data_IF_127931308134
#
_entry.id   IF_127931308134
#
_cell.length_a   1.000
_cell.length_b   1.000
_cell.length_c   1.000
_cell.angle_alpha   90.00
_cell.angle_beta   90.00
_cell.angle_gamma   90.00
#
_symmetry.space_group_name_H-M   'P 1'
#
loop_
_entity.id
_entity.type
_entity.pdbx_description
1 polymer ?
#
# COMPACT_ATOMS: atom_id res chain seq x y z
N UNK A 1 82.29 6.78 28.46
CA UNK A 1 80.69 6.62 28.16
C UNK A 1 79.82 5.68 29.79
N UNK A 2 78.64 6.02 29.86
CA UNK A 2 78.04 6.27 31.56
C UNK A 2 77.93 5.01 31.45
N UNK A 3 77.85 3.63 32.38
CA UNK A 3 77.10 2.89 32.93
C UNK A 3 75.96 3.12 33.61
N UNK A 4 75.35 4.03 33.01
CA UNK A 4 73.56 4.05 32.84
C UNK A 4 72.69 3.80 31.80
N UNK A 5 73.81 3.58 30.72
CA UNK A 5 72.98 3.42 29.03
C UNK A 5 73.03 1.87 29.13
N UNK A 6 73.75 0.87 30.41
CA UNK A 6 73.37 -0.29 29.62
C UNK A 6 72.27 -1.07 30.84
N UNK A 7 71.66 -0.04 31.51
CA UNK A 7 70.65 -0.54 32.97
C UNK A 7 69.04 -0.33 31.85
N UNK A 8 69.25 0.61 30.94
CA UNK A 8 67.92 0.68 30.40
C UNK A 8 67.52 0.34 29.16
N UNK A 9 68.14 -1.06 28.86
CA UNK A 9 67.94 -2.35 27.60
C UNK A 9 67.82 -2.19 26.36
N UNK A 10 68.78 -0.61 25.80
CA UNK A 10 69.05 -0.60 24.65
C UNK A 10 69.94 -0.65 24.25
N UNK A 11 70.01 -2.13 24.04
CA UNK A 11 71.29 -2.72 22.90
C UNK A 11 71.14 -2.37 21.82
N UNK A 12 71.53 -1.53 21.15
CA UNK A 12 71.91 -1.19 19.97
C UNK A 12 72.41 -2.57 18.79
N UNK A 13 72.30 -3.77 19.39
CA UNK A 13 73.02 -4.88 18.59
C UNK A 13 71.81 -5.37 17.64
N UNK A 14 72.48 -5.00 16.39
CA UNK A 14 71.84 -5.67 15.15
C UNK A 14 70.81 -7.23 15.11
N UNK A 15 69.36 -6.73 15.07
CA UNK A 15 68.63 -7.89 14.32
C UNK A 15 68.21 -6.97 13.17
N UNK A 16 68.44 -7.65 12.11
CA UNK A 16 67.62 -7.46 11.00
C UNK A 16 66.92 -8.19 10.76
N UNK A 17 65.83 -7.27 11.04
CA UNK A 17 64.35 -7.49 10.55
C UNK A 17 64.19 -7.56 9.29
N UNK A 18 64.40 -8.30 8.60
CA UNK A 18 63.62 -8.39 7.22
C UNK A 18 62.12 -7.51 7.33
N UNK A 19 62.35 -6.50 6.98
CA UNK A 19 61.11 -5.33 6.09
C UNK A 19 61.05 -6.28 5.14
N UNK A 20 59.92 -6.30 4.67
CA UNK A 20 59.08 -6.74 3.87
C UNK A 20 59.07 -5.83 2.80
N UNK A 21 59.87 -5.38 1.66
CA UNK A 21 59.89 -4.16 0.29
C UNK A 21 58.18 -3.43 0.88
N UNK A 22 58.21 -2.78 1.73
CA UNK A 22 57.60 -1.71 1.18
C UNK A 22 57.04 -1.27 0.13
N UNK A 23 55.70 -2.08 -0.80
CA UNK A 23 55.67 -1.97 -2.25
C UNK A 23 55.47 -0.44 -2.53
N UNK A 24 56.16 0.06 -2.70
CA UNK A 24 56.25 1.90 -3.40
C UNK A 24 55.19 2.18 -3.21
N UNK A 25 53.40 2.19 -2.75
CA UNK A 25 52.39 3.00 -3.20
C UNK A 25 52.49 4.30 -3.60
N UNK A 26 52.38 4.73 -4.75
CA UNK A 26 52.22 5.98 -5.63
C UNK A 26 51.51 7.08 -5.15
N UNK A 27 52.49 8.04 -4.48
CA UNK A 27 51.93 9.28 -3.83
C UNK A 27 50.48 9.32 -4.24
N UNK A 28 50.15 9.23 -5.46
CA UNK A 28 48.59 9.77 -5.91
C UNK A 28 47.45 8.63 -5.22
N UNK A 29 47.91 7.49 -4.89
CA UNK A 29 47.22 6.25 -4.34
C UNK A 29 46.87 6.18 -2.70
N UNK A 30 48.45 6.90 -2.29
CA UNK A 30 48.24 7.44 -0.66
C UNK A 30 47.35 8.86 -0.12
N UNK A 31 47.72 9.52 -1.25
CA UNK A 31 46.65 11.07 -1.27
C UNK A 31 45.57 11.00 -1.31
N UNK A 32 44.88 9.61 -2.34
CA UNK A 32 43.86 9.59 -2.20
C UNK A 32 43.01 8.66 -1.47
N UNK A 33 43.89 7.88 -0.90
CA UNK A 33 43.39 6.98 0.46
C UNK A 33 42.92 8.49 1.91
N UNK A 34 44.02 9.78 1.58
CA UNK A 34 44.38 10.21 2.85
C UNK A 34 42.64 11.45 2.67
N UNK A 35 42.22 11.45 1.39
CA UNK A 35 41.18 12.26 1.20
C UNK A 35 40.16 11.65 1.32
N UNK A 36 39.73 10.07 0.79
CA UNK A 36 38.59 9.09 0.61
C UNK A 36 38.13 8.71 2.15
N UNK A 37 39.49 8.40 2.96
CA UNK A 37 38.84 7.50 4.29
C UNK A 37 37.77 8.18 4.86
N UNK A 38 38.74 9.69 5.23
CA UNK A 38 37.50 10.60 5.96
C UNK A 38 36.21 11.39 5.76
N UNK A 39 35.76 10.86 4.17
CA UNK A 39 35.19 11.57 3.51
C UNK A 39 34.05 10.48 3.73
N UNK A 40 34.36 9.22 3.49
CA UNK A 40 33.53 8.03 3.67
C UNK A 40 32.80 7.88 4.65
N UNK A 41 33.92 8.13 6.13
CA UNK A 41 33.49 8.01 7.49
C UNK A 41 32.68 9.03 7.48
N UNK A 42 32.38 10.47 7.36
CA UNK A 42 31.86 10.93 7.62
C UNK A 42 30.61 11.34 6.56
N UNK A 43 30.61 10.27 5.60
CA UNK A 43 29.26 10.05 4.85
C UNK A 43 28.66 9.61 5.28
N UNK A 44 29.34 7.94 5.91
CA UNK A 44 28.41 6.76 7.22
C UNK A 44 27.55 7.71 8.37
N UNK A 45 28.72 8.52 8.82
CA UNK A 45 28.39 9.33 10.05
C UNK A 45 26.63 10.20 10.05
N UNK A 46 26.98 10.83 8.50
CA UNK A 46 25.77 11.96 8.20
C UNK A 46 24.30 10.51 7.61
N UNK A 47 24.80 9.62 7.28
CA UNK A 47 23.70 8.49 6.76
C UNK A 47 23.18 8.15 7.61
N UNK A 48 23.62 7.84 9.07
CA UNK A 48 22.83 7.13 10.29
C UNK A 48 22.55 8.22 10.69
N UNK A 49 22.89 8.99 11.24
CA UNK A 49 22.33 10.71 11.64
C UNK A 49 20.74 10.85 10.83
N UNK A 50 20.92 10.66 9.66
CA UNK A 50 19.78 10.86 8.89
C UNK A 50 18.61 10.08 9.14
N UNK A 51 18.96 8.78 9.07
CA UNK A 51 17.90 7.82 9.42
C UNK A 51 17.44 7.97 10.14
N UNK A 52 18.21 8.03 11.26
CA UNK A 52 17.57 8.37 12.56
C UNK A 52 16.88 9.18 13.17
N UNK A 53 16.99 10.21 12.60
CA UNK A 53 16.40 11.35 12.27
C UNK A 53 14.69 10.78 11.80
N UNK A 54 15.03 10.64 10.90
CA UNK A 54 13.84 10.21 9.99
C UNK A 54 12.68 9.12 10.62
N UNK A 55 13.44 8.34 11.11
CA UNK A 55 12.88 7.17 11.71
C UNK A 55 12.09 7.63 13.17
N UNK A 56 13.07 8.51 13.87
CA UNK A 56 12.62 8.66 15.19
C UNK A 56 11.42 9.64 15.22
N UNK A 57 12.53 11.14 15.07
CA UNK A 57 12.00 12.36 15.23
C UNK A 57 10.79 12.20 14.59
N UNK A 58 10.63 12.01 13.34
CA UNK A 58 9.80 11.96 11.74
C UNK A 58 8.60 11.14 12.19
N UNK A 59 8.84 9.64 12.71
CA UNK A 59 8.30 8.74 12.58
C UNK A 59 7.90 8.45 11.22
N UNK A 60 9.03 7.72 10.10
CA UNK A 60 8.57 7.50 8.98
C UNK A 60 7.83 5.84 9.21
N UNK A 61 8.12 5.67 9.68
CA UNK A 61 7.76 4.10 9.36
C UNK A 61 6.28 4.00 9.98
N UNK A 62 6.04 4.61 11.15
CA UNK A 62 4.52 4.75 11.14
C UNK A 62 3.65 5.64 10.03
N UNK A 63 4.10 6.43 9.27
CA UNK A 63 3.44 7.16 8.53
C UNK A 63 3.78 5.52 7.15
N UNK A 64 4.55 4.79 7.13
CA UNK A 64 4.65 3.70 6.23
C UNK A 64 3.45 2.91 6.42
N UNK A 65 3.57 2.44 7.68
CA UNK A 65 2.05 1.63 8.17
C UNK A 65 0.79 2.21 8.01
N UNK A 66 0.91 3.87 8.17
CA UNK A 66 -0.47 4.06 7.89
C UNK A 66 -0.65 4.23 6.66
N UNK A 67 -0.19 4.89 5.43
CA UNK A 67 -0.04 4.77 4.43
C UNK A 67 -0.45 3.44 3.75
N UNK A 68 0.02 2.39 4.31
CA UNK A 68 -0.25 0.78 3.77
C UNK A 68 -1.99 0.72 4.17
N UNK A 69 -1.73 0.76 5.35
CA UNK A 69 -2.92 0.46 6.18
C UNK A 69 -4.22 1.27 5.44
N UNK A 70 -4.63 2.25 4.56
CA UNK A 70 -5.20 3.04 3.67
C UNK A 70 -5.01 2.39 2.92
N UNK A 71 -4.37 2.10 1.99
CA UNK A 71 -4.49 2.09 0.66
C UNK A 71 -4.65 0.68 -0.12
N UNK A 72 -4.06 -0.08 1.18
CA UNK A 72 -4.21 -1.63 1.14
C UNK A 72 -5.35 -2.36 1.99
N UNK A 73 -6.02 -1.04 2.55
CA UNK A 73 -7.64 -1.81 3.06
C UNK A 73 -7.55 -1.97 4.56
N UNK A 74 -6.45 -1.91 4.97
CA UNK A 74 -6.29 -2.80 6.54
C UNK A 74 -6.41 -2.13 7.37
N UNK A 75 -7.07 -0.77 7.17
CA UNK A 75 -7.47 0.50 8.66
C UNK A 75 -8.71 0.17 8.61
N UNK A 76 -9.08 -0.07 9.94
CA UNK A 76 -10.19 -0.47 10.80
C UNK A 76 -11.58 0.78 10.34
N UNK A 77 -10.85 1.49 10.45
CA UNK A 77 -12.13 2.68 10.42
C UNK A 77 -12.33 3.20 9.32
N UNK A 78 -11.04 4.04 8.34
CA UNK A 78 -10.94 4.92 7.48
C UNK A 78 -11.46 3.98 6.69
N UNK A 79 -10.95 3.30 6.08
CA UNK A 79 -11.15 2.19 4.63
C UNK A 79 -12.30 1.91 4.55
N UNK A 80 -13.63 1.48 5.79
CA UNK A 80 -15.04 1.00 5.38
C UNK A 80 -15.85 2.52 4.88
N UNK A 81 -15.75 3.33 6.05
CA UNK A 81 -16.15 4.47 5.42
C UNK A 81 -15.84 5.22 4.26
N UNK A 82 -14.66 5.34 3.47
CA UNK A 82 -14.03 5.30 2.22
C UNK A 82 -14.88 4.50 1.54
N UNK A 83 -14.69 3.21 1.37
CA UNK A 83 -15.22 2.54 0.63
C UNK A 83 -16.55 2.49 0.70
N UNK A 84 -17.53 3.02 1.52
CA UNK A 84 -18.64 2.63 1.47
C UNK A 84 -19.21 4.38 0.54
N UNK A 85 -18.68 4.82 1.11
CA UNK A 85 -19.13 5.96 0.43
C UNK A 85 -18.60 5.89 -0.91
N UNK A 86 -17.86 5.52 -1.74
CA UNK A 86 -17.49 5.67 -3.25
C UNK A 86 -18.79 4.20 -3.30
N UNK A 87 -18.72 3.55 -3.17
CA UNK A 87 -20.20 2.16 -2.81
C UNK A 87 -21.28 3.02 -3.06
N UNK A 88 -22.01 3.99 -2.55
CA UNK A 88 -23.11 4.65 -2.54
C UNK A 88 -23.25 5.79 -3.90
N UNK A 89 -22.10 6.15 -3.95
CA UNK A 89 -21.73 7.21 -5.36
C UNK A 89 -21.75 6.69 -6.38
N UNK A 90 -21.17 5.55 -6.75
CA UNK A 90 -20.76 4.32 -7.61
C UNK A 90 -22.39 3.51 -8.24
N UNK A 91 -22.97 3.73 -7.05
CA UNK A 91 -24.78 2.62 -7.43
C UNK A 91 -25.76 3.76 -7.41
N UNK A 92 -25.55 5.63 -7.60
CA UNK A 92 -26.40 6.30 -7.71
C UNK A 92 -25.90 7.25 -9.02
N UNK A 93 -25.96 7.22 -9.83
CA UNK A 93 -24.92 7.71 -11.03
C UNK A 93 -25.52 9.22 -11.08
N UNK A 94 -26.88 9.41 -10.25
CA UNK A 94 -27.74 11.29 -10.80
C UNK A 94 -28.07 12.08 -9.44
N UNK A 95 -26.83 13.25 -10.05
CA UNK A 95 -26.91 14.62 -9.15
C UNK A 95 -26.53 14.70 -7.65
N UNK A 96 -26.33 13.53 -6.98
CA UNK A 96 -25.39 13.90 -5.50
C UNK A 96 -24.00 13.99 -5.75
N UNK A 97 -23.16 15.78 -5.57
CA UNK A 97 -22.36 16.18 -5.58
C UNK A 97 -21.28 15.37 -4.98
N UNK A 98 -20.50 15.08 -6.09
CA UNK A 98 -19.63 13.66 -5.33
C UNK A 98 -18.30 14.07 -4.99
N UNK A 99 -17.70 13.05 -4.23
CA UNK A 99 -17.19 13.22 -3.20
C UNK A 99 -15.42 12.83 -3.93
N UNK A 100 -15.97 12.50 -5.26
CA UNK A 100 -14.37 12.87 -5.93
C UNK A 100 -13.48 14.33 -6.18
N UNK A 101 -14.33 15.40 -5.94
CA UNK A 101 -14.14 16.37 -5.90
C UNK A 101 -14.18 17.84 -4.94
N UNK A 102 -15.15 17.20 -3.85
CA UNK A 102 -15.17 18.31 -2.77
C UNK A 102 -14.34 17.67 -1.41
N UNK A 103 -13.22 18.35 -1.19
CA UNK A 103 -12.12 17.97 -0.15
C UNK A 103 -12.86 17.97 1.09
N UNK A 104 -14.20 19.08 1.14
CA UNK A 104 -14.80 18.81 2.46
C UNK A 104 -15.97 18.22 2.85
N UNK A 105 -16.27 17.06 2.15
CA UNK A 105 -17.21 15.77 1.98
C UNK A 105 -16.41 14.85 2.87
N UNK A 106 -14.85 14.63 2.05
CA UNK A 106 -13.89 13.80 2.38
C UNK A 106 -13.65 14.00 3.73
N UNK A 107 -13.65 15.44 4.20
CA UNK A 107 -13.19 15.72 5.98
C UNK A 107 -14.29 14.35 6.25
N UNK A 108 -15.56 15.11 6.41
CA UNK A 108 -16.79 15.11 7.20
C UNK A 108 -16.98 13.37 7.11
N UNK A 109 -16.14 12.36 6.04
CA UNK A 109 -16.54 11.33 6.38
C UNK A 109 -15.60 10.82 7.44
N UNK A 110 -14.34 11.65 7.36
CA UNK A 110 -13.24 10.88 8.52
C UNK A 110 -12.98 11.69 9.95
N UNK A 111 -13.14 10.70 10.49
CA UNK A 111 -13.32 11.59 11.98
C UNK A 111 -12.37 12.49 12.57
N UNK A 112 -12.65 13.65 13.01
CA UNK A 112 -10.77 14.83 12.52
C UNK A 112 -10.13 13.86 13.53
N UNK A 113 -10.37 13.16 14.94
CA UNK A 113 -9.17 12.97 15.23
C UNK A 113 -8.18 11.14 14.83
N UNK A 114 -8.86 11.09 13.38
CA UNK A 114 -8.19 9.87 12.42
C UNK A 114 -7.40 11.14 11.77
N UNK A 115 -7.77 12.10 10.67
CA UNK A 115 -7.28 12.92 10.17
C UNK A 115 -5.99 13.70 11.13
N UNK A 116 -6.14 13.74 11.99
CA UNK A 116 -5.01 14.22 12.43
C UNK A 116 -4.87 12.71 13.50
N UNK A 117 -3.75 12.63 13.05
CA UNK A 117 -2.77 11.93 13.26
C UNK A 117 -2.53 12.49 14.68
N UNK A 118 -2.66 11.95 16.07
CA UNK A 118 -2.28 12.18 17.52
C UNK A 118 -0.82 11.81 17.21
N UNK A 119 0.16 12.71 15.99
CA UNK A 119 1.32 12.68 16.64
C UNK A 119 1.94 14.35 16.52
N UNK A 120 0.53 15.01 17.14
CA UNK A 120 1.19 16.34 18.09
C UNK A 120 1.07 16.13 19.33
N UNK A 121 2.11 15.98 20.32
CA UNK A 121 2.17 16.45 21.64
C UNK A 121 1.23 15.66 23.06
N UNK A 122 1.96 14.71 23.36
CA UNK A 122 1.95 14.63 24.82
C UNK A 122 2.08 15.39 25.43
N UNK A 123 0.96 16.61 25.72
CA UNK A 123 1.14 17.71 26.70
C UNK A 123 2.52 17.90 27.68
N UNK A 124 3.37 18.18 27.05
CA UNK A 124 4.52 19.49 28.25
C UNK A 124 4.21 20.51 27.87
N UNK A 125 3.63 21.49 28.17
CA UNK A 125 3.27 23.15 28.31
C UNK A 125 4.52 23.60 28.33
N UNK A 126 5.33 23.61 27.13
CA UNK A 126 5.49 25.64 27.15
C UNK A 126 5.53 26.03 25.78
N UNK A 127 4.92 27.30 25.95
CA UNK A 127 4.45 28.09 25.16
C UNK A 127 5.35 28.32 24.11
N UNK A 128 6.15 27.68 23.55
CA UNK A 128 6.68 28.43 22.09
C UNK A 128 6.40 28.10 20.69
N UNK A 129 4.79 28.89 20.24
CA UNK A 129 4.95 29.21 18.78
C UNK A 129 5.90 29.31 18.02
N UNK A 130 6.61 28.17 17.29
CA UNK A 130 7.50 28.05 16.38
C UNK A 130 6.84 28.66 14.95
N UNK A 131 7.10 29.10 14.30
CA UNK A 131 6.53 29.59 12.88
C UNK A 131 6.35 28.28 11.63
N UNK A 132 7.24 27.26 12.51
CA UNK A 132 6.30 25.72 11.53
C UNK A 132 5.55 25.23 12.02
N UNK A 133 4.80 25.78 12.96
CA UNK A 133 3.97 24.95 13.42
C UNK A 133 2.45 25.07 12.50
N UNK A 134 2.64 25.96 12.08
CA UNK A 134 1.18 26.57 11.07
C UNK A 134 0.70 25.42 9.44
N UNK A 135 1.72 24.74 9.24
CA UNK A 135 1.42 23.61 8.11
C UNK A 135 1.09 22.38 8.00
N UNK A 136 0.80 21.63 9.00
CA UNK A 136 0.68 20.84 9.19
C UNK A 136 -1.26 19.98 9.46
N UNK A 137 -1.63 21.33 9.31
CA UNK A 137 -3.07 20.83 9.63
C UNK A 137 -4.14 20.50 8.38
N UNK A 138 -3.10 20.16 7.18
CA UNK A 138 -3.70 20.11 5.98
C UNK A 138 -4.63 18.44 5.65
N UNK A 139 -5.40 18.12 4.87
CA UNK A 139 -5.39 16.93 4.39
C UNK A 139 -4.61 15.91 4.27
N UNK A 140 -4.28 15.20 4.83
CA UNK A 140 -3.37 14.05 4.09
C UNK A 140 -4.39 13.47 3.58
N UNK A 141 -5.18 12.92 3.16
CA UNK A 141 -5.99 12.34 2.22
C UNK A 141 -7.18 13.21 1.45
N UNK A 142 -7.23 12.53 0.10
CA UNK A 142 -8.53 13.19 -0.69
C UNK A 142 -8.57 12.47 -1.98
N UNK A 143 -9.86 12.53 -2.43
CA UNK A 143 -9.94 11.82 -3.78
C UNK A 143 -10.11 13.03 -4.84
N UNK A 144 -9.38 12.42 -5.75
CA UNK A 144 -9.59 12.98 -7.01
C UNK A 144 -9.72 12.30 -8.53
N UNK A 145 -10.96 12.64 -9.13
CA UNK A 145 -11.30 11.99 -10.28
C UNK A 145 -10.22 12.76 -11.70
N UNK A 146 -9.82 11.73 -12.43
CA UNK A 146 -8.92 12.41 -13.99
C UNK A 146 -9.78 12.25 -14.87
N UNK A 147 -10.16 13.60 -15.57
CA UNK A 147 -10.43 14.05 -16.51
C UNK A 147 -10.56 12.89 -17.66
N UNK A 148 -11.53 12.04 -18.24
CA UNK A 148 -11.34 11.04 -19.05
C UNK A 148 -11.52 11.72 -20.37
N UNK A 149 -10.11 11.95 -21.64
CA UNK A 149 -10.27 12.40 -22.65
C UNK A 149 -11.49 11.40 -23.61
N UNK A 150 -12.82 12.29 -23.72
CA UNK A 150 -14.07 11.53 -24.27
C UNK A 150 -13.55 11.35 -25.35
N UNK A 151 -13.24 9.66 -25.66
CA UNK A 151 -13.69 8.92 -27.11
C UNK A 151 -14.92 8.25 -27.31
N UNK A 152 -15.32 8.29 -28.44
CA UNK A 152 -16.57 8.02 -28.57
C UNK A 152 -17.56 6.62 -27.61
N UNK A 153 -18.79 7.25 -27.46
CA UNK A 153 -19.88 6.23 -27.45
C UNK A 153 -19.40 5.15 -27.88
N UNK A 154 -18.93 4.09 -27.55
CA UNK A 154 -19.48 2.77 -27.70
C UNK A 154 -19.99 2.08 -26.16
N UNK A 155 -20.98 1.75 -25.90
CA UNK A 155 -22.05 1.52 -24.95
C UNK A 155 -21.94 0.72 -23.91
N UNK A 156 -20.40 0.26 -23.66
CA UNK A 156 -19.87 -0.27 -22.32
C UNK A 156 -19.68 0.82 -21.58
N UNK A 157 -20.40 1.26 -20.48
CA UNK A 157 -20.51 1.67 -19.15
C UNK A 157 -19.67 0.91 -18.30
N UNK A 158 -18.53 0.49 -18.16
CA UNK A 158 -17.77 -0.11 -17.49
C UNK A 158 -17.19 0.15 -16.28
N UNK A 159 -17.63 -0.40 -15.63
CA UNK A 159 -17.35 -0.14 -13.94
C UNK A 159 -15.86 0.20 -13.94
N UNK A 160 -15.40 -0.95 -15.24
CA UNK A 160 -13.40 -0.40 -15.22
C UNK A 160 -12.90 0.99 -15.72
N UNK A 161 -13.79 1.46 -16.24
CA UNK A 161 -13.63 3.36 -16.33
C UNK A 161 -13.36 3.80 -15.35
N UNK A 162 -14.30 3.94 -14.66
CA UNK A 162 -14.15 4.17 -13.11
C UNK A 162 -13.26 4.29 -11.91
N UNK A 163 -12.82 2.75 -11.88
CA UNK A 163 -11.90 2.61 -11.19
C UNK A 163 -10.58 3.11 -12.13
N UNK A 164 -10.81 3.76 -13.62
CA UNK A 164 -8.86 3.92 -14.08
C UNK A 164 -9.06 5.49 -13.81
N UNK A 165 -10.08 5.98 -13.15
CA UNK A 165 -10.20 7.43 -13.62
C UNK A 165 -10.18 7.66 -11.71
N UNK A 166 -10.15 6.71 -10.74
CA UNK A 166 -10.01 7.38 -9.73
C UNK A 166 -8.52 7.51 -9.06
N UNK A 167 -8.60 8.31 -8.30
CA UNK A 167 -7.29 8.66 -7.30
C UNK A 167 -7.45 9.04 -6.40
N UNK A 168 -7.19 8.05 -5.16
CA UNK A 168 -6.61 8.60 -4.12
C UNK A 168 -5.29 9.17 -3.41
N UNK A 169 -5.47 10.34 -3.44
CA UNK A 169 -3.91 11.03 -3.67
C UNK A 169 -3.61 11.45 -1.66
N UNK A 170 -2.19 10.99 -1.35
CA UNK A 170 -1.80 11.57 -0.01
C UNK A 170 -0.91 12.19 -0.26
N UNK A 171 -0.91 13.55 0.64
CA UNK A 171 -0.23 14.70 0.53
C UNK A 171 0.98 14.41 1.80
N UNK A 172 2.14 13.86 1.32
CA UNK A 172 3.21 13.74 2.49
C UNK A 172 3.67 15.08 2.99
N UNK A 173 4.11 15.10 4.26
CA UNK A 173 4.15 16.69 4.76
C UNK A 173 6.41 16.77 4.34
N UNK A 174 6.16 17.51 4.41
CA UNK A 174 7.86 17.94 4.15
C UNK A 174 8.27 17.70 5.56
N UNK A 175 9.89 16.65 5.62
CA UNK A 175 10.84 16.04 4.89
C UNK A 175 10.07 14.78 4.34
N UNK A 176 9.13 14.00 4.59
CA UNK A 176 9.04 12.91 4.63
C UNK A 176 8.81 12.38 2.97
N UNK A 177 7.94 13.84 2.23
CA UNK A 177 7.94 13.16 0.82
C UNK A 177 8.96 13.06 0.03
N UNK A 178 10.38 13.23 0.97
CA UNK A 178 11.57 12.61 0.06
C UNK A 178 11.62 11.00 -0.24
N UNK A 179 10.75 10.34 0.94
CA UNK A 179 10.62 8.78 1.19
C UNK A 179 9.61 8.33 0.24
N UNK A 180 8.36 9.11 0.58
CA UNK A 180 6.86 9.10 0.08
C UNK A 180 6.81 10.15 -1.16
N UNK A 181 7.40 9.68 -2.33
CA UNK A 181 7.59 10.71 -3.34
C UNK A 181 6.36 10.59 -4.42
N UNK A 182 6.10 11.20 -5.35
CA UNK A 182 4.46 11.08 -6.28
C UNK A 182 5.00 9.38 -6.88
N UNK A 183 5.68 9.45 -7.04
CA UNK A 183 6.08 7.79 -7.98
C UNK A 183 5.54 6.80 -7.31
N UNK A 184 5.97 6.75 -6.30
CA UNK A 184 5.10 5.70 -5.03
C UNK A 184 4.23 5.71 -4.29
N UNK A 185 3.49 6.88 -4.25
CA UNK A 185 2.23 7.06 -3.97
C UNK A 185 1.46 6.93 -5.42
N UNK A 186 1.29 7.26 -6.61
CA UNK A 186 0.69 6.32 -7.62
C UNK A 186 1.32 4.78 -8.12
N UNK A 187 2.16 4.33 -7.25
CA UNK A 187 2.16 2.50 -7.14
C UNK A 187 1.37 2.23 -6.01
N UNK A 188 1.06 3.06 -4.91
CA UNK A 188 0.07 2.69 -3.94
C UNK A 188 -1.51 3.37 -4.55
N UNK A 189 -1.46 3.95 -5.16
CA UNK A 189 -2.76 4.53 -5.98
C UNK A 189 -3.14 2.90 -6.79
N UNK A 190 -2.72 2.80 -7.49
CA UNK A 190 -2.55 1.04 -8.15
C UNK A 190 -3.19 0.06 -7.40
N UNK A 191 -2.55 0.30 -6.58
CA UNK A 191 -2.62 -0.90 -5.51
C UNK A 191 -4.32 -0.93 -4.88
N UNK A 192 -4.40 0.24 -4.58
CA UNK A 192 -5.67 0.48 -3.80
C UNK A 192 -6.80 0.46 -4.81
N UNK A 193 -6.65 0.90 -6.15
CA UNK A 193 -7.97 0.62 -7.36
C UNK A 193 -7.89 -1.09 -7.45
N UNK A 194 -6.91 -1.94 -8.02
CA UNK A 194 -6.95 -3.61 -7.70
C UNK A 194 -7.98 -3.60 -6.66
N UNK A 195 -7.54 -3.40 -5.55
CA UNK A 195 -8.42 -4.37 -4.22
C UNK A 195 -9.76 -3.78 -4.24
N UNK A 196 -9.94 -2.07 -4.47
CA UNK A 196 -11.73 -1.33 -4.54
C UNK A 196 -12.12 -2.14 -5.58
N UNK A 197 -11.88 -2.47 -6.69
CA UNK A 197 -12.72 -3.89 -7.93
C UNK A 197 -13.26 -4.57 -7.55
N UNK A 198 -12.08 -5.81 -6.02
CA UNK A 198 -12.63 -6.74 -5.57
C UNK A 198 -13.38 -6.61 -4.22
N UNK A 199 -13.35 -5.07 -3.83
CA UNK A 199 -14.25 -5.12 -2.14
C UNK A 199 -15.72 -4.84 -3.00
N UNK A 200 -15.72 -3.83 -4.12
CA UNK A 200 -16.68 -3.52 -4.78
C UNK A 200 -17.57 -4.14 -5.52
N UNK A 201 -16.74 -5.85 -6.11
CA UNK A 201 -17.61 -6.86 -6.25
C UNK A 201 -18.44 -7.69 -5.26
N UNK A 202 -17.67 -7.63 -3.80
CA UNK A 202 -18.11 -8.04 -2.39
C UNK A 202 -19.20 -7.62 -1.96
N UNK A 203 -18.99 -6.33 -2.36
CA UNK A 203 -20.23 -5.11 -2.01
C UNK A 203 -21.55 -5.38 -2.96
N UNK A 204 -21.41 -5.40 -4.31
CA UNK A 204 -22.03 -5.64 -5.16
C UNK A 204 -23.00 -7.03 -4.84
N UNK A 205 -22.57 -8.40 -4.54
CA UNK A 205 -22.99 -9.45 -4.51
C UNK A 205 -23.41 -9.40 -2.50
N UNK A 206 -23.25 -8.59 -1.80
CA UNK A 206 -24.08 -8.20 -0.45
C UNK A 206 -25.15 -7.38 -0.99
N UNK A 207 -25.21 -6.55 -1.47
CA UNK A 207 -26.68 -6.17 -2.11
C UNK A 207 -27.46 -6.89 -2.87
N UNK A 208 -27.14 -7.73 -3.45
CA UNK A 208 -27.95 -8.59 -4.43
C UNK A 208 -28.57 -9.28 -3.01
N UNK A 209 -27.83 -9.95 -2.27
CA UNK A 209 -27.95 -11.42 -0.79
C UNK A 209 -29.15 -10.32 -0.02
N UNK A 210 -29.13 -8.89 -0.29
CA UNK A 210 -30.45 -7.90 0.48
C UNK A 210 -31.37 -7.83 -0.42
N UNK A 211 -31.36 -7.76 -1.90
CA UNK A 211 -32.77 -7.87 -2.84
C UNK A 211 -33.15 -9.41 -2.86
N UNK A 212 -32.42 -10.66 -2.67
CA UNK A 212 -33.35 -11.80 -2.47
C UNK A 212 -33.97 -11.84 -1.41
N UNK A 213 -33.66 -11.52 -0.45
CA UNK A 213 -33.68 -11.41 1.05
C UNK A 213 -35.14 -10.37 0.78
N UNK A 214 -35.35 -9.39 0.82
CA UNK A 214 -36.79 -8.34 0.33
C UNK A 214 -37.37 -9.60 -0.18
N UNK A 215 -37.37 -10.07 -1.39
CA UNK A 215 -38.29 -10.85 -2.26
C UNK A 215 -38.31 -12.34 -1.62
N UNK A 216 -38.34 -12.75 -0.65
CA UNK A 216 -38.40 -14.05 -0.15
C UNK A 216 -40.21 -14.70 0.05
N UNK A 217 -40.57 -13.56 -0.32
CA UNK A 217 -42.42 -13.82 -0.29
C UNK A 217 -42.61 -13.47 -1.21
N UNK A 218 -42.07 -13.42 -2.47
CA UNK A 218 -42.74 -13.11 -3.33
C UNK A 218 -43.67 -14.91 -4.55
N UNK A 219 -43.97 -14.79 -5.36
CA UNK A 219 -44.65 -15.49 -6.08
C UNK A 219 -44.11 -17.14 -6.40
N UNK A 220 -44.89 -18.13 -6.34
CA UNK A 220 -44.17 -19.35 -6.08
C UNK A 220 -43.65 -19.80 -7.31
N UNK A 221 -44.02 -18.83 -8.75
CA UNK A 221 -42.70 -18.94 -9.51
C UNK A 221 -41.80 -17.96 -9.90
N UNK A 222 -41.73 -16.67 -9.03
CA UNK A 222 -40.51 -16.32 -9.16
C UNK A 222 -39.50 -16.49 -8.07
N UNK A 223 -39.62 -17.85 -6.88
CA UNK A 223 -39.46 -18.11 -6.30
C UNK A 223 -38.40 -19.28 -6.74
N UNK A 224 -38.30 -19.82 -8.05
CA UNK A 224 -37.64 -20.40 -9.01
C UNK A 224 -36.38 -19.69 -9.14
N UNK A 225 -36.58 -18.80 -9.87
CA UNK A 225 -35.24 -17.61 -10.64
C UNK A 225 -34.38 -17.56 -9.35
N UNK A 226 -35.41 -16.75 -7.94
CA UNK A 226 -34.77 -16.23 -7.07
C UNK A 226 -33.77 -17.27 -6.40
N UNK A 227 -34.34 -18.56 -6.19
CA UNK A 227 -33.45 -19.45 -5.59
C UNK A 227 -32.73 -20.01 -6.37
N UNK A 228 -32.30 -19.56 -7.75
CA UNK A 228 -31.15 -20.15 -8.58
C UNK A 228 -30.22 -19.43 -8.72
N UNK A 229 -30.58 -18.10 -8.78
CA UNK A 229 -29.82 -16.75 -8.27
C UNK A 229 -29.18 -16.42 -6.72
N UNK A 230 -29.41 -17.35 -6.01
CA UNK A 230 -29.56 -17.33 -4.18
C UNK A 230 -27.91 -18.21 -4.39
N UNK A 231 -28.07 -19.55 -5.50
CA UNK A 231 -26.96 -20.31 -5.15
C UNK A 231 -25.95 -19.60 -6.47
N UNK A 232 -26.26 -18.99 -7.68
CA UNK A 232 -25.12 -18.37 -8.66
C UNK A 232 -24.25 -17.50 -7.72
N UNK A 233 -25.13 -16.38 -6.53
CA UNK A 233 -24.57 -15.70 -5.74
C UNK A 233 -23.79 -16.41 -4.75
N UNK A 234 -23.56 -17.48 -4.39
CA UNK A 234 -23.12 -17.90 -2.96
C UNK A 234 -21.95 -18.32 -3.99
N UNK A 235 -21.94 -18.92 -4.93
CA UNK A 235 -20.94 -19.73 -5.82
C UNK A 235 -19.62 -18.33 -6.63
N UNK A 236 -20.22 -17.27 -6.98
CA UNK A 236 -19.90 -16.04 -7.15
C UNK A 236 -18.94 -15.19 -5.60
N UNK A 237 -19.64 -15.43 -4.58
CA UNK A 237 -19.11 -14.87 -3.15
C UNK A 237 -18.00 -15.41 -2.85
N UNK A 238 -17.98 -16.98 -2.99
CA UNK A 238 -17.05 -17.61 -2.69
C UNK A 238 -15.86 -17.34 -3.21
N UNK A 239 -15.85 -17.34 -4.79
CA UNK A 239 -14.26 -17.07 -5.06
C UNK A 239 -14.03 -15.52 -5.10
N UNK A 240 -14.67 -14.61 -5.08
CA UNK A 240 -14.29 -13.22 -4.79
C UNK A 240 -14.24 -13.18 -3.43
N UNK A 241 -14.69 -13.78 -2.53
CA UNK A 241 -13.81 -13.68 -0.99
C UNK A 241 -12.68 -14.40 -1.04
N UNK A 242 -12.16 -15.51 -1.65
CA UNK A 242 -10.82 -16.52 -1.47
C UNK A 242 -9.77 -15.62 -2.31
N UNK A 243 -10.16 -14.55 -3.69
CA UNK A 243 -9.54 -13.81 -4.22
C UNK A 243 -8.96 -12.78 -3.40
N UNK A 244 -10.13 -11.63 -2.50
CA UNK A 244 -9.95 -10.69 -1.50
C UNK A 244 -8.41 -11.10 -0.59
N UNK A 245 -8.90 -12.38 -0.15
CA UNK A 245 -8.11 -12.94 0.92
C UNK A 245 -6.68 -13.59 0.82
N UNK A 246 -6.53 -13.84 -0.75
CA UNK A 246 -5.24 -13.64 -1.63
C UNK A 246 -4.54 -12.42 -1.58
N UNK A 247 -5.21 -11.56 -1.87
CA UNK A 247 -4.36 -10.16 -2.14
C UNK A 247 -4.06 -9.82 -0.91
N UNK A 248 -5.34 -10.01 -0.10
CA UNK A 248 -4.76 -9.45 1.70
C UNK A 248 -3.36 -10.00 2.73
N UNK A 249 -3.27 -11.37 2.13
CA UNK A 249 -2.64 -12.34 3.00
C UNK A 249 -1.43 -12.37 2.21
N UNK A 250 -1.48 -13.13 1.15
CA UNK A 250 -0.22 -13.43 0.20
C UNK A 250 0.29 -12.29 -0.82
N UNK A 251 -0.61 -11.35 -1.33
CA UNK A 251 0.62 -10.10 -2.13
C UNK A 251 0.70 -9.34 -1.12
N UNK A 252 0.22 -8.66 -0.42
CA UNK A 252 -0.02 -7.14 0.72
C UNK A 252 0.61 -7.76 1.78
N UNK A 253 0.40 -8.79 3.29
CA UNK A 253 0.88 -8.80 4.32
C UNK A 253 2.15 -9.53 4.11
N UNK A 254 2.57 -10.46 3.16
CA UNK A 254 3.64 -11.56 2.71
C UNK A 254 4.54 -10.15 2.53
N UNK A 255 4.60 -9.44 1.33
CA UNK A 255 5.59 -8.69 1.09
C UNK A 255 5.61 -7.80 1.59
N UNK A 256 4.82 -7.28 2.60
CA UNK A 256 5.27 -6.10 3.87
C UNK A 256 6.11 -7.12 5.13
N UNK A 257 5.92 -8.12 5.38
CA UNK A 257 6.51 -8.86 6.36
C UNK A 257 7.66 -9.39 6.01
N UNK A 258 8.41 -9.09 4.76
CA UNK A 258 9.32 -9.23 4.07
C UNK A 258 10.47 -7.88 4.38
N UNK A 259 9.53 -6.49 4.21
CA UNK A 259 9.87 -5.50 4.42
C UNK A 259 10.72 -4.98 5.73
N UNK A 260 9.56 -5.51 6.66
CA UNK A 260 9.87 -5.28 8.12
C UNK A 260 11.18 -5.97 8.52
N UNK A 261 10.69 -7.22 7.76
CA UNK A 261 12.47 -7.82 7.97
C UNK A 261 13.47 -7.41 8.20
N UNK A 262 13.74 -7.30 6.75
CA UNK A 262 14.68 -6.43 6.12
C UNK A 262 15.30 -5.04 6.71
N UNK A 263 14.04 -4.15 7.34
CA UNK A 263 14.68 -3.23 8.00
C UNK A 263 14.99 -3.26 9.63
N UNK A 264 14.84 -4.28 10.00
CA UNK A 264 14.87 -5.13 10.88
C UNK A 264 13.74 -4.23 12.09
N UNK A 265 12.64 -3.44 11.59
CA UNK A 265 11.72 -3.27 12.61
C UNK A 265 10.99 -4.00 13.68
N UNK A 266 10.64 -5.03 13.51
CA UNK A 266 10.41 -6.01 14.58
C UNK A 266 10.43 -6.01 15.47
N UNK A 267 11.79 -5.22 16.33
CA UNK A 267 12.39 -4.65 17.52
C UNK A 267 11.31 -3.37 17.84
N UNK A 268 10.88 -2.65 16.96
CA UNK A 268 10.49 -1.16 16.72
C UNK A 268 9.04 -1.15 16.71
N UNK A 269 8.23 -2.09 16.37
CA UNK A 269 6.88 -2.32 16.73
C UNK A 269 6.40 -2.68 17.93
N UNK A 270 5.43 -1.86 18.68
CA UNK A 270 5.24 -1.78 19.94
C UNK A 270 4.46 -3.40 20.43
N UNK A 271 5.07 -4.85 20.77
CA UNK A 271 4.94 -5.78 21.93
C UNK A 271 5.15 -4.98 23.18
N UNK A 272 4.09 -5.13 23.80
CA UNK A 272 3.61 -4.13 24.83
C UNK A 272 4.42 -4.98 26.59
N UNK A 273 5.65 -5.08 25.91
CA UNK A 273 6.71 -5.80 26.89
C UNK A 273 7.46 -4.45 27.35
N UNK A 274 7.11 -3.16 28.72
CA UNK A 274 8.36 -2.36 28.82
C UNK A 274 9.58 -3.03 29.26
N UNK A 275 9.50 -3.88 29.24
CA UNK A 275 11.24 -4.31 29.93
C UNK A 275 12.58 -4.64 29.09
N UNK A 276 12.46 -4.46 27.75
CA UNK A 276 13.94 -4.93 27.32
C UNK A 276 14.86 -3.85 26.73
N UNK A 277 15.85 -3.91 26.99
CA UNK A 277 17.16 -2.97 26.77
C UNK A 277 16.75 -2.49 25.06
N UNK A 278 16.93 -1.19 25.17
CA UNK A 278 16.95 -0.73 23.61
C UNK A 278 17.93 -1.21 22.60
N UNK A 279 17.76 -1.99 21.42
CA UNK A 279 18.81 -2.55 20.88
C UNK A 279 19.92 -1.27 20.55
N UNK A 280 21.21 -1.45 20.24
CA UNK A 280 22.33 -0.67 20.70
C UNK A 280 22.06 -0.32 18.51
N UNK A 281 21.34 -1.24 17.79
CA UNK A 281 21.46 -0.77 16.36
C UNK A 281 19.66 -0.82 16.23
N UNK A 282 19.22 0.51 16.03
CA UNK A 282 17.44 0.26 15.73
C UNK A 282 16.77 0.03 14.47
N UNK A 283 17.60 0.49 13.31
CA UNK A 283 17.60 -0.47 11.80
C UNK A 283 18.63 -0.65 11.42
N UNK A 284 18.54 -2.08 10.67
CA UNK A 284 20.09 -2.88 10.27
C UNK A 284 20.12 -2.10 8.66
N UNK A 285 19.39 -1.03 8.28
CA UNK A 285 20.08 -0.37 7.07
C UNK A 285 20.93 0.88 7.34
N UNK A 286 21.71 1.06 6.44
CA UNK A 286 22.95 2.31 6.64
C UNK A 286 22.25 3.58 6.00
N UNK A 287 21.50 3.64 5.39
CA UNK A 287 21.19 4.66 5.02
C UNK A 287 19.58 4.95 4.15
N UNK A 288 19.44 6.79 4.36
CA UNK A 288 17.65 6.89 4.04
C UNK A 288 17.39 6.10 3.10
N UNK A 289 18.40 6.35 1.67
CA UNK A 289 18.46 5.58 -0.07
C UNK A 289 18.17 3.93 0.36
N UNK A 290 18.48 3.56 1.07
CA UNK A 290 18.68 2.44 1.12
C UNK A 290 17.03 1.56 1.68
N UNK A 291 16.69 2.47 2.93
CA UNK A 291 15.44 2.31 3.46
C UNK A 291 14.68 2.55 2.08
N UNK A 292 14.13 3.46 1.45
CA UNK A 292 13.56 4.11 0.41
C UNK A 292 13.43 3.34 -0.84
N UNK A 293 14.25 2.85 -1.14
CA UNK A 293 14.40 1.69 -1.94
C UNK A 293 13.99 0.66 -1.60
N UNK A 294 14.35 -0.14 -0.31
CA UNK A 294 14.00 -1.12 0.09
C UNK A 294 12.07 -1.21 0.04
N UNK A 295 12.10 -0.12 0.74
CA UNK A 295 10.53 0.56 0.71
C UNK A 295 9.67 0.34 -0.81
N UNK A 296 10.11 1.03 -1.78
CA UNK A 296 9.84 1.04 -2.93
C UNK A 296 9.57 -0.45 -3.58
N UNK A 297 10.46 -1.41 -3.62
CA UNK A 297 10.66 -2.45 -4.14
C UNK A 297 9.85 -3.58 -3.16
N UNK A 298 9.51 -3.32 -2.26
CA UNK A 298 8.32 -3.94 -1.64
C UNK A 298 6.70 -3.41 -2.14
N UNK A 299 6.97 -2.34 -2.25
CA UNK A 299 5.67 -1.84 -2.99
C UNK A 299 5.62 -2.29 -4.42
N UNK A 300 6.60 -2.78 -5.21
CA UNK A 300 6.45 -3.41 -6.31
C UNK A 300 6.02 -4.58 -6.48
N UNK A 301 6.74 -5.68 -5.52
CA UNK A 301 6.97 -6.76 -5.10
C UNK A 301 4.64 -7.15 -4.84
N UNK A 302 4.25 -5.88 -4.34
CA UNK A 302 2.67 -5.94 -3.26
C UNK A 302 2.05 -6.29 -5.54
N UNK A 303 2.55 -5.09 -6.16
CA UNK A 303 2.02 -4.51 -7.37
C UNK A 303 1.86 -6.13 -8.17
N UNK A 304 3.36 -6.79 -8.62
CA UNK A 304 3.68 -7.54 -9.30
C UNK A 304 2.45 -9.01 -8.64
N UNK A 305 2.57 -9.00 -7.20
CA UNK A 305 1.95 -10.42 -6.51
C UNK A 305 0.19 -10.20 -6.84
N UNK A 306 -0.46 -8.89 -6.86
CA UNK A 306 -1.57 -8.43 -6.94
C UNK A 306 -2.22 -8.38 -8.26
N UNK A 307 -0.92 -8.18 -9.33
CA UNK A 307 -1.28 -8.41 -10.64
C UNK A 307 -0.81 -9.75 -11.70
N UNK A 308 0.12 -10.50 -10.72
CA UNK A 308 0.05 -11.95 -10.69
C UNK A 308 1.13 -11.99 -11.90
N UNK A 309 2.77 -12.05 -11.79
CA UNK A 309 3.59 -12.71 -12.26
C UNK A 309 3.35 -12.72 -14.11
N UNK A 310 3.78 -11.53 -14.76
CA UNK A 310 3.06 -11.18 -16.25
C UNK A 310 4.93 -11.27 -17.15
N UNK A 311 5.83 -12.28 -16.54
CA UNK A 311 6.95 -12.54 -16.80
C UNK A 311 7.19 -13.80 -18.18
N UNK A 312 6.28 -15.04 -17.18
CA UNK A 312 6.19 -15.92 -18.55
C UNK A 312 4.18 -16.52 -18.27
N UNK A 313 3.50 -16.38 -18.35
CA UNK A 313 2.07 -16.81 -18.31
C UNK A 313 1.18 -15.00 -19.14
N UNK A 314 0.82 -15.07 -20.20
CA UNK A 314 0.89 -13.57 -20.88
C UNK A 314 -1.03 -12.91 -20.66
N UNK A 315 -1.06 -12.24 -21.13
CA UNK A 315 -2.54 -10.89 -20.59
C UNK A 315 -3.66 -11.09 -20.33
N UNK A 316 -3.46 -13.04 -20.25
CA UNK A 316 -4.49 -13.53 -20.01
C UNK A 316 -5.63 -13.77 -18.93
N UNK A 317 -4.89 -13.87 -17.91
CA UNK A 317 -4.61 -13.65 -16.34
C UNK A 317 -5.63 -12.35 -15.81
N UNK A 318 -4.94 -11.14 -16.68
CA UNK A 318 -5.42 -10.05 -15.94
C UNK A 318 -6.95 -9.45 -16.34
N UNK A 319 -6.49 -9.83 -17.89
CA UNK A 319 -8.31 -9.70 -18.10
C UNK A 319 -9.36 -11.01 -17.89
N UNK A 320 -8.83 -11.57 -17.42
CA UNK A 320 -9.69 -13.35 -17.15
C UNK A 320 -10.07 -12.52 -15.51
N UNK A 321 -9.01 -11.95 -14.93
CA UNK A 321 -9.90 -11.42 -13.23
C UNK A 321 -10.89 -10.18 -13.66
N UNK A 322 -10.63 -9.60 -14.83
CA UNK A 322 -11.36 -8.17 -15.03
C UNK A 322 -12.81 -8.71 -15.14
N UNK A 323 -12.44 -9.52 -16.30
CA UNK A 323 -14.19 -10.40 -16.94
C UNK A 323 -14.75 -11.25 -15.67
N UNK A 324 -14.20 -11.54 -14.55
CA UNK A 324 -14.71 -12.33 -13.80
C UNK A 324 -15.54 -11.04 -12.66
N UNK A 325 -14.89 -9.91 -12.44
CA UNK A 325 -15.15 -8.89 -11.33
C UNK A 325 -16.70 -8.12 -12.27
N UNK A 326 -16.11 -8.11 -13.64
CA UNK A 326 -16.97 -7.47 -14.48
C UNK A 326 -18.71 -8.58 -14.57
N UNK A 327 -18.56 -9.64 -14.78
CA UNK A 327 -19.43 -10.56 -14.27
C UNK A 327 -20.28 -10.39 -13.05
N UNK A 328 -19.61 -10.24 -11.92
CA UNK A 328 -20.17 -9.71 -10.59
C UNK A 328 -20.93 -8.53 -11.18
N UNK A 329 -20.64 -7.82 -11.60
CA UNK A 329 -21.45 -6.56 -11.76
C UNK A 329 -22.77 -6.27 -12.91
N UNK A 330 -22.58 -6.83 -13.80
CA UNK A 330 -23.24 -7.70 -14.90
C UNK A 330 -24.22 -8.42 -14.53
N UNK A 331 -24.01 -9.38 -13.23
CA UNK A 331 -24.90 -10.33 -12.95
C UNK A 331 -26.14 -9.15 -11.88
N UNK A 332 -25.26 -8.53 -10.86
CA UNK A 332 -25.96 -7.59 -9.85
C UNK A 332 -26.93 -6.63 -10.48
N UNK A 333 -26.47 -6.32 -11.97
CA UNK A 333 -27.33 -5.52 -12.91
C UNK A 333 -28.40 -5.43 -13.59
N UNK A 334 -28.21 -6.90 -14.22
CA UNK A 334 -29.51 -8.13 -15.11
C UNK A 334 -30.22 -7.98 -13.63
N UNK A 335 -30.05 -8.56 -12.53
CA UNK A 335 -30.99 -9.04 -11.53
C UNK A 335 -31.57 -7.81 -10.78
N UNK A 336 -31.61 -6.47 -10.82
CA UNK A 336 -31.38 -5.18 -10.42
C UNK A 336 -33.00 -4.76 -11.43
N UNK A 337 -32.22 -5.00 -12.97
CA UNK A 337 -33.16 -4.61 -13.73
C UNK A 337 -34.76 -5.31 -14.36
N UNK A 338 -34.39 -6.23 -14.10
CA UNK A 338 -35.17 -7.58 -14.11
C UNK A 338 -36.28 -7.87 -13.10
N UNK A 339 -36.53 -6.73 -12.35
CA UNK A 339 -38.02 -6.80 -11.25
C UNK A 339 -39.37 -6.83 -12.62
N UNK A 340 -39.45 -7.71 -12.91
CA UNK A 340 -40.88 -7.73 -13.29
C UNK A 340 -40.75 -8.85 -14.61
N UNK A 341 -39.89 -8.91 -15.89
CA UNK A 341 -39.65 -9.78 -17.16
C UNK A 341 -38.66 -11.37 -16.81
N UNK A 342 -40.10 -12.47 -15.68
CA UNK A 342 -38.99 -13.35 -15.76
C UNK A 342 -38.46 -14.85 -16.47
N UNK A 343 -38.52 -14.38 -17.86
CA UNK A 343 -38.05 -15.51 -18.69
C UNK A 343 -36.86 -15.30 -19.44
N UNK A 344 -36.84 -13.69 -20.18
CA UNK A 344 -35.91 -12.89 -20.68
C UNK A 344 -34.11 -13.01 -19.65
N UNK A 345 -34.70 -12.93 -18.15
CA UNK A 345 -33.90 -12.43 -17.18
C UNK A 345 -32.81 -14.05 -17.31
N UNK A 346 -33.62 -15.35 -16.89
CA UNK A 346 -32.83 -16.29 -16.58
C UNK A 346 -32.42 -16.73 -18.00
N UNK A 347 -32.47 -16.87 -18.92
CA UNK A 347 -31.32 -16.97 -19.95
C UNK A 347 -29.84 -15.67 -20.37
N UNK A 348 -30.38 -14.81 -19.71
CA UNK A 348 -28.84 -13.81 -19.52
C UNK A 348 -28.47 -13.59 -18.39
N UNK A 349 -29.14 -14.47 -17.05
CA UNK A 349 -28.03 -14.50 -15.73
C UNK A 349 -27.50 -15.49 -15.88
N UNK A 350 -28.16 -16.89 -16.52
CA UNK A 350 -27.58 -17.88 -17.04
C UNK A 350 -26.14 -17.88 -17.78
N UNK A 351 -26.08 -17.03 -18.86
CA UNK A 351 -25.44 -16.45 -19.73
C UNK A 351 -24.01 -16.01 -18.80
N UNK A 352 -24.31 -15.23 -18.00
CA UNK A 352 -23.58 -14.16 -16.94
C UNK A 352 -22.72 -15.09 -16.52
N UNK A 353 -23.75 -15.76 -15.45
CA UNK A 353 -22.71 -17.17 -14.77
C UNK A 353 -22.15 -17.79 -14.85
N UNK A 354 -22.18 -18.66 -16.68
CA UNK A 354 -21.21 -19.33 -17.63
C UNK A 354 -19.98 -18.66 -17.85
N UNK A 355 -20.30 -17.43 -18.18
CA UNK A 355 -19.23 -16.29 -18.56
C UNK A 355 -17.85 -16.20 -16.89
N UNK A 356 -18.92 -15.84 -16.09
CA UNK A 356 -17.92 -15.89 -14.83
C UNK A 356 -17.56 -17.30 -14.76
N UNK A 357 -18.43 -18.78 -14.62
CA UNK A 357 -17.34 -19.78 -14.72
C UNK A 357 -16.36 -20.01 -15.42
N UNK A 358 -16.20 -19.67 -16.49
CA UNK A 358 -14.95 -19.74 -17.60
C UNK A 358 -13.88 -18.91 -17.64
N UNK A 359 -13.80 -17.56 -17.07
CA UNK A 359 -13.10 -16.99 -16.03
C UNK A 359 -12.47 -17.40 -14.69
N UNK A 360 -13.53 -17.83 -14.33
CA UNK A 360 -12.78 -18.55 -12.93
C UNK A 360 -11.77 -20.02 -13.13
N UNK A 361 -12.38 -20.85 -14.16
CA UNK A 361 -11.64 -21.97 -14.26
C UNK A 361 -9.97 -21.75 -15.02
N UNK A 362 -10.19 -20.82 -15.75
CA UNK A 362 -9.02 -19.76 -15.93
C UNK A 362 -8.02 -19.53 -14.84
N UNK A 363 -8.38 -18.91 -14.06
CA UNK A 363 -7.69 -18.57 -12.89
C UNK A 363 -7.01 -19.82 -11.91
N UNK A 364 -7.52 -20.86 -12.47
CA UNK A 364 -6.75 -22.29 -11.63
C UNK A 364 -6.19 -22.96 -12.40
#
# INVERSE_FOLDING_TARGET
MSAYLRAVGLDFSEKVVRQRPTSSISFVVALDRVITTPLLTRIKVVDKCLLEHFVMELKLLDHLCFVKSVFCHEHPVITPRVLDALFDELSSPGEVRSVFNDTRRFKDLIPADLLNIKFLRQEMQINTSSPFDTGFQHLLFYFKQLPTVQMADDGDYGMDRVFNNLVLIYNAPWPLNICLHDRVLAKYNTIFCILTRVKYAIWALESVFHLLRNHRRATPTTKSVYFQASLWRHEMDRVVRDLDAYFCLHAVQSSWRVFIKRIGAFELLPSLDEHSQPPEELTTMRSLDELSQAHEECVDTIIHSCLMNIAEDGPGIQASLAGLLDSVHRFRRTLLLTQGQEYAASNQLNAVVDQFRSHSHSLY
#
